data_IF_537360260905
#
_entry.id   IF_537360260905
#
_cell.length_a   1.000
_cell.length_b   1.000
_cell.length_c   1.000
_cell.angle_alpha   90.00
_cell.angle_beta   90.00
_cell.angle_gamma   90.00
#
_symmetry.space_group_name_H-M   'P 1'
#
loop_
_entity.id
_entity.type
_entity.pdbx_description
1 polymer ?
#
# COMPACT_ATOMS: atom_id res chain seq x y z
N UNK A 1 -3.05 26.01 -35.46
CA UNK A 1 -4.28 25.47 -36.20
C UNK A 1 -4.98 24.84 -35.16
N UNK A 2 -4.75 23.75 -34.88
CA UNK A 2 -5.57 23.01 -33.93
C UNK A 2 -5.74 23.40 -32.50
N UNK A 3 -4.18 23.78 -31.92
CA UNK A 3 -3.83 23.98 -30.45
C UNK A 3 -4.30 25.70 -30.20
N UNK A 4 -4.40 25.90 -31.69
CA UNK A 4 -5.19 27.67 -31.34
C UNK A 4 -6.69 27.60 -30.98
N UNK A 5 -7.29 27.22 -31.93
CA UNK A 5 -8.90 27.15 -31.66
C UNK A 5 -9.37 25.94 -30.33
N UNK A 6 -8.03 25.26 -29.78
CA UNK A 6 -8.88 24.58 -28.78
C UNK A 6 -8.21 25.83 -27.88
N UNK A 7 -7.28 26.40 -27.25
CA UNK A 7 -6.90 27.70 -27.02
C UNK A 7 -8.29 28.76 -26.59
N UNK A 8 -8.29 28.93 -27.79
CA UNK A 8 -9.75 29.66 -28.19
C UNK A 8 -11.06 29.28 -27.38
N UNK A 9 -11.58 28.35 -27.56
CA UNK A 9 -12.17 27.06 -27.22
C UNK A 9 -12.00 27.33 -25.49
N UNK A 10 -11.10 27.22 -25.05
CA UNK A 10 -10.76 27.09 -23.75
C UNK A 10 -10.96 28.79 -23.22
N UNK A 11 -10.77 30.07 -23.62
CA UNK A 11 -10.84 31.35 -23.58
C UNK A 11 -12.11 31.57 -23.98
N UNK A 12 -13.17 31.24 -24.36
CA UNK A 12 -14.35 31.69 -24.69
C UNK A 12 -15.13 30.81 -23.57
N UNK A 13 -14.59 29.91 -23.52
CA UNK A 13 -15.29 29.23 -22.35
C UNK A 13 -14.83 29.12 -20.56
N UNK A 14 -13.37 30.18 -20.65
CA UNK A 14 -12.90 30.55 -19.27
C UNK A 14 -13.60 31.99 -19.29
N UNK A 15 -14.25 32.07 -19.14
CA UNK A 15 -14.95 33.64 -18.28
C UNK A 15 -14.56 33.86 -17.42
N UNK A 16 -14.47 34.71 -16.55
CA UNK A 16 -13.32 35.58 -15.78
C UNK A 16 -14.59 35.45 -14.61
N UNK A 17 -15.92 35.17 -14.69
CA UNK A 17 -16.83 34.86 -13.73
C UNK A 17 -16.85 33.21 -12.45
N UNK A 18 -15.79 32.41 -13.33
CA UNK A 18 -16.16 31.37 -12.82
C UNK A 18 -14.96 30.93 -11.99
N UNK A 19 -14.97 30.62 -10.43
CA UNK A 19 -14.15 30.46 -9.41
C UNK A 19 -12.90 29.44 -10.09
N UNK A 20 -13.11 28.63 -11.27
CA UNK A 20 -12.43 27.41 -12.18
C UNK A 20 -11.06 27.19 -11.93
N UNK A 21 -10.58 28.65 -12.71
CA UNK A 21 -8.84 29.25 -12.23
C UNK A 21 -8.76 29.07 -10.86
N UNK A 22 -8.77 30.03 -9.92
CA UNK A 22 -8.53 30.00 -8.87
C UNK A 22 -8.49 28.46 -8.35
N UNK A 23 -9.66 27.47 -8.48
CA UNK A 23 -9.33 25.64 -7.76
C UNK A 23 -8.45 25.41 -8.41
N UNK A 24 -8.02 25.17 -9.97
CA UNK A 24 -6.95 24.52 -10.92
C UNK A 24 -5.85 25.67 -10.10
N UNK A 25 -5.35 26.32 -9.74
CA UNK A 25 -4.32 26.70 -8.96
C UNK A 25 -4.55 26.37 -7.80
N UNK A 26 -5.72 26.01 -6.68
CA UNK A 26 -5.37 25.15 -5.53
C UNK A 26 -5.18 23.85 -5.83
N UNK A 27 -5.91 22.72 -6.98
CA UNK A 27 -5.65 21.65 -7.00
C UNK A 27 -4.25 21.32 -7.64
N UNK A 28 -3.63 22.13 -8.38
CA UNK A 28 -1.84 22.10 -8.39
C UNK A 28 -1.34 21.89 -7.34
N UNK A 29 -1.38 23.16 -6.63
CA UNK A 29 -0.89 23.02 -5.41
C UNK A 29 -0.61 22.01 -4.78
N UNK A 30 -1.83 21.15 -4.06
CA UNK A 30 -1.76 20.17 -3.46
C UNK A 30 -1.46 19.04 -4.05
N UNK A 31 -1.56 19.06 -5.60
CA UNK A 31 -0.53 18.10 -6.39
C UNK A 31 0.55 18.00 -6.11
N UNK A 32 1.17 19.21 -6.31
CA UNK A 32 2.86 19.51 -6.01
C UNK A 32 2.65 19.48 -4.40
N UNK A 33 1.96 19.47 -3.52
CA UNK A 33 2.48 19.66 -2.03
C UNK A 33 2.80 17.70 -2.15
N UNK A 34 2.01 16.94 -3.02
CA UNK A 34 2.01 15.39 -2.18
C UNK A 34 3.13 15.10 -3.42
N UNK A 35 3.34 15.24 -4.56
CA UNK A 35 4.51 14.94 -5.35
C UNK A 35 6.00 14.49 -4.02
N UNK A 36 5.77 15.82 -3.33
CA UNK A 36 7.27 15.70 -2.79
C UNK A 36 7.53 14.58 -1.45
N UNK A 37 6.21 14.33 -0.94
CA UNK A 37 6.06 13.43 0.28
C UNK A 37 6.49 11.68 -0.17
N UNK A 38 5.38 11.10 -0.76
CA UNK A 38 5.10 10.01 -1.26
C UNK A 38 4.67 9.72 -2.74
N UNK A 39 6.24 9.25 -3.55
CA UNK A 39 5.79 8.78 -4.90
C UNK A 39 4.27 8.51 -5.32
N UNK A 40 3.99 7.06 -4.67
CA UNK A 40 2.97 6.19 -4.74
C UNK A 40 1.61 6.82 -4.30
N UNK A 41 1.94 7.75 -3.55
CA UNK A 41 0.28 8.80 -3.26
C UNK A 41 0.15 9.73 -4.53
N UNK A 42 1.58 10.18 -5.27
CA UNK A 42 1.15 10.91 -6.21
C UNK A 42 0.89 10.07 -7.46
N UNK A 43 0.88 9.52 -7.68
CA UNK A 43 0.56 7.66 -8.54
C UNK A 43 -0.94 7.89 -8.79
N UNK A 44 -1.08 7.42 -7.23
CA UNK A 44 -2.93 7.40 -6.84
C UNK A 44 -3.56 8.85 -6.89
N UNK A 45 -3.01 9.65 -6.71
CA UNK A 45 -3.82 11.04 -7.43
C UNK A 45 -3.81 11.72 -8.41
N UNK A 46 -2.70 11.25 -8.96
CA UNK A 46 -2.42 11.37 -10.48
C UNK A 46 -3.52 10.64 -11.29
N UNK A 47 -3.53 9.36 -11.12
CA UNK A 47 -4.64 7.90 -11.06
C UNK A 47 -5.70 8.77 -11.68
N UNK A 48 -6.54 9.08 -9.99
CA UNK A 48 -7.72 9.13 -9.82
C UNK A 48 -8.06 10.56 -10.30
N UNK A 49 -7.76 11.57 -10.31
CA UNK A 49 -7.70 13.10 -10.87
C UNK A 49 -7.70 12.66 -12.50
N UNK A 50 -6.96 11.60 -13.34
CA UNK A 50 -7.02 11.27 -14.55
C UNK A 50 -8.59 10.67 -14.89
N UNK A 51 -8.77 9.87 -13.66
CA UNK A 51 -9.67 8.97 -14.46
C UNK A 51 -11.11 9.77 -14.21
N UNK A 52 -10.95 10.86 -12.76
CA UNK A 52 -12.08 11.53 -13.04
C UNK A 52 -12.41 12.37 -14.20
N UNK A 53 -11.32 13.18 -14.33
CA UNK A 53 -11.20 14.27 -16.02
C UNK A 53 -11.77 13.61 -17.26
N UNK A 54 -11.07 12.07 -17.25
CA UNK A 54 -11.44 10.95 -18.44
C UNK A 54 -12.87 10.69 -18.32
N UNK A 55 -13.68 10.17 -17.30
CA UNK A 55 -14.44 9.40 -17.26
C UNK A 55 -15.73 10.48 -16.77
N UNK A 56 -16.02 10.63 -15.63
CA UNK A 56 -16.48 11.22 -14.68
C UNK A 56 -17.22 13.03 -15.45
N UNK A 57 -16.00 13.48 -15.82
CA UNK A 57 -16.72 15.25 -16.64
C UNK A 57 -17.41 14.37 -17.69
N UNK A 58 -16.92 13.72 -18.41
CA UNK A 58 -17.52 13.46 -19.90
C UNK A 58 -18.65 13.15 -19.35
N UNK A 59 -18.36 12.16 -18.57
CA UNK A 59 -20.23 11.48 -18.57
C UNK A 59 -21.22 12.54 -17.70
N UNK A 60 -21.03 13.13 -16.81
CA UNK A 60 -21.68 14.62 -16.44
C UNK A 60 -22.13 15.68 -16.91
N UNK A 61 -21.11 16.43 -18.45
CA UNK A 61 -21.23 16.99 -19.16
C UNK A 61 -21.92 16.54 -20.67
N UNK A 62 -21.90 15.74 -21.18
CA UNK A 62 -22.26 15.05 -21.99
C UNK A 62 -23.83 14.22 -21.62
N UNK A 63 -24.05 13.42 -21.07
CA UNK A 63 -24.87 12.62 -20.52
C UNK A 63 -25.88 13.62 -19.34
N UNK A 64 -27.17 14.23 -20.16
CA UNK A 64 -28.41 14.70 -19.18
C UNK A 64 -28.94 14.05 -18.43
N UNK A 65 -28.29 12.12 -18.18
CA UNK A 65 -29.32 11.55 -17.49
C UNK A 65 -28.75 11.67 -15.80
N UNK A 66 -27.45 12.13 -15.65
CA UNK A 66 -26.76 12.04 -14.85
C UNK A 66 -27.04 13.49 -13.65
N UNK A 67 -27.26 14.47 -14.30
CA UNK A 67 -27.74 15.52 -13.56
C UNK A 67 -29.39 15.20 -13.48
N UNK A 68 -30.27 14.70 -13.98
CA UNK A 68 -31.37 14.25 -13.61
C UNK A 68 -31.91 13.18 -12.49
N UNK A 69 -30.37 12.06 -12.41
CA UNK A 69 -30.66 11.29 -11.48
C UNK A 69 -29.92 11.78 -10.02
N UNK A 70 -29.07 12.43 -10.07
CA UNK A 70 -28.71 13.93 -8.66
C UNK A 70 -29.78 14.04 -8.33
N UNK A 71 -30.89 14.96 -8.95
CA UNK A 71 -31.77 15.55 -8.24
C UNK A 71 -32.82 14.44 -8.17
N UNK A 72 -33.11 13.28 -8.64
CA UNK A 72 -34.16 12.61 -8.41
C UNK A 72 -34.30 11.73 -7.14
N UNK A 73 -32.49 11.86 -6.94
CA UNK A 73 -31.80 10.95 -5.77
C UNK A 73 -31.79 11.96 -4.17
N UNK A 74 -32.41 13.36 -5.09
CA UNK A 74 -32.10 14.75 -3.50
C UNK A 74 -31.22 15.55 -3.12
N UNK A 75 -29.78 14.91 -4.26
CA UNK A 75 -28.46 15.50 -4.24
C UNK A 75 -28.32 17.04 -4.42
N UNK A 76 -28.85 17.39 -5.28
CA UNK A 76 -29.26 18.49 -6.21
C UNK A 76 -30.72 19.17 -6.23
N UNK A 77 -30.68 20.52 -6.30
CA UNK A 77 -32.06 21.37 -6.09
C UNK A 77 -32.38 21.94 -7.86
N UNK A 78 -33.68 21.55 -8.14
CA UNK A 78 -34.28 21.54 -9.08
C UNK A 78 -33.80 23.23 -9.82
N UNK A 79 -33.56 24.42 -8.44
CA UNK A 79 -32.96 25.28 -9.12
C UNK A 79 -31.55 25.51 -9.78
N UNK A 80 -30.93 24.66 -9.42
CA UNK A 80 -29.41 24.12 -10.05
C UNK A 80 -29.91 23.62 -11.25
N UNK A 81 -30.65 23.31 -11.95
CA UNK A 81 -30.69 22.38 -13.20
C UNK A 81 -31.50 23.77 -14.37
N UNK A 82 -31.59 24.78 -13.61
CA UNK A 82 -32.09 25.96 -13.84
C UNK A 82 -32.12 26.78 -15.47
N UNK A 83 -30.33 26.34 -15.48
CA UNK A 83 -29.79 27.03 -16.73
C UNK A 83 -28.64 26.26 -16.90
N UNK A 84 -27.95 25.99 -17.96
CA UNK A 84 -26.57 25.14 -18.22
C UNK A 84 -25.76 25.80 -18.06
N UNK A 85 -25.19 27.11 -17.49
CA UNK A 85 -24.32 27.18 -17.15
C UNK A 85 -24.19 26.79 -15.27
N UNK A 86 -25.42 27.45 -14.36
CA UNK A 86 -25.23 27.17 -12.95
C UNK A 86 -25.41 24.77 -12.95
N UNK A 87 -25.91 24.62 -14.38
CA UNK A 87 -25.70 23.36 -13.81
C UNK A 87 -24.24 22.67 -14.27
N UNK A 88 -23.62 23.52 -15.06
CA UNK A 88 -22.09 22.88 -15.26
C UNK A 88 -21.34 23.28 -14.16
N UNK A 89 -21.48 24.30 -13.09
CA UNK A 89 -20.63 24.98 -12.43
C UNK A 89 -20.96 24.13 -10.86
N UNK A 90 -22.06 23.48 -11.11
CA UNK A 90 -22.59 22.55 -9.95
C UNK A 90 -22.02 21.42 -10.64
N UNK A 91 -22.08 20.76 -11.52
CA UNK A 91 -21.29 19.28 -11.57
C UNK A 91 -19.75 19.78 -11.51
N UNK A 92 -19.24 20.51 -11.57
CA UNK A 92 -18.26 20.77 -11.75
C UNK A 92 -17.34 20.51 -10.07
N UNK A 93 -18.51 21.11 -9.09
CA UNK A 93 -18.26 21.13 -7.96
C UNK A 93 -18.14 19.83 -7.24
N UNK A 94 -19.45 18.95 -7.63
CA UNK A 94 -19.95 17.64 -7.62
C UNK A 94 -18.16 16.92 -8.10
N UNK A 95 -17.74 17.09 -9.15
CA UNK A 95 -16.74 16.53 -9.30
C UNK A 95 -15.35 16.79 -8.10
N UNK A 96 -15.54 17.78 -7.92
CA UNK A 96 -14.17 18.13 -7.42
C UNK A 96 -14.49 17.79 -6.07
N UNK A 97 -15.18 17.71 -5.39
CA UNK A 97 -15.99 16.96 -4.33
C UNK A 97 -15.85 15.43 -3.89
N UNK A 98 -16.17 14.83 -4.72
CA UNK A 98 -16.16 13.26 -5.25
C UNK A 98 -14.78 13.38 -5.38
N UNK A 99 -13.84 14.17 -5.66
CA UNK A 99 -12.67 13.79 -6.32
C UNK A 99 -11.61 13.98 -4.37
N UNK A 100 -11.92 14.81 -3.66
CA UNK A 100 -11.57 15.47 -2.69
C UNK A 100 -11.81 14.30 -1.48
N UNK A 101 -13.54 13.75 -1.95
CA UNK A 101 -13.87 12.74 -0.67
C UNK A 101 -12.78 11.38 -0.64
N UNK A 102 -12.34 10.64 -2.15
CA UNK A 102 -12.08 9.62 -2.39
C UNK A 102 -10.37 10.24 -1.58
N UNK A 103 -9.61 11.16 -1.95
CA UNK A 103 -8.44 11.41 -1.48
C UNK A 103 -8.20 11.51 -0.23
N UNK A 104 -9.41 12.31 0.68
CA UNK A 104 -9.18 11.76 1.93
C UNK A 104 -9.19 10.32 2.45
N UNK A 105 -10.71 10.21 2.02
CA UNK A 105 -10.75 8.26 2.48
C UNK A 105 -9.53 7.25 2.45
N UNK A 106 -9.31 7.69 1.52
CA UNK A 106 -7.61 6.64 1.05
C UNK A 106 -6.47 7.22 1.68
N UNK A 107 -6.14 8.30 1.75
CA UNK A 107 -5.16 9.03 2.90
C UNK A 107 -5.68 8.47 4.26
N UNK A 108 -6.83 8.51 4.83
CA UNK A 108 -7.16 7.98 6.15
C UNK A 108 -7.13 6.51 6.36
N UNK A 109 -7.51 5.77 5.41
CA UNK A 109 -7.17 4.34 5.24
C UNK A 109 -5.90 3.63 5.01
N UNK A 110 -4.65 4.49 4.58
CA UNK A 110 -3.80 4.08 3.99
C UNK A 110 -2.53 5.37 5.65
N UNK A 111 -3.23 5.98 6.21
CA UNK A 111 -2.94 5.68 7.95
C UNK A 111 -3.36 4.74 8.81
N UNK A 112 -4.24 4.19 8.84
CA UNK A 112 -5.21 3.15 9.78
C UNK A 112 -4.31 2.28 9.07
N UNK A 113 -4.00 1.82 8.22
CA UNK A 113 -2.88 0.37 7.54
C UNK A 113 -1.62 0.90 7.65
N UNK A 114 -1.19 2.02 7.54
CA UNK A 114 0.03 1.94 8.58
C UNK A 114 0.44 1.91 9.60
N UNK A 115 -0.13 1.89 11.00
CA UNK A 115 -0.72 2.27 12.12
C UNK A 115 -0.99 0.66 12.47
N UNK A 116 -1.55 -0.08 11.95
CA UNK A 116 -2.09 -1.05 11.95
C UNK A 116 -0.69 -2.63 11.72
N UNK A 117 -0.15 -1.83 10.81
CA UNK A 117 1.31 -2.77 10.29
C UNK A 117 2.22 -2.60 10.95
N UNK A 118 2.08 -1.16 11.97
CA UNK A 118 3.61 -0.75 12.72
C UNK A 118 3.37 -1.58 14.32
N UNK A 119 1.75 -1.59 14.81
CA UNK A 119 1.48 -2.58 15.57
C UNK A 119 2.04 -3.92 15.56
N UNK A 120 2.13 -4.73 14.21
CA UNK A 120 2.55 -5.77 14.07
C UNK A 120 3.98 -6.02 14.82
N UNK A 121 3.87 -7.50 15.90
CA UNK A 121 5.58 -7.64 16.22
C UNK A 121 6.67 -7.56 15.54
N UNK A 122 6.24 -8.09 14.27
CA UNK A 122 7.16 -8.40 13.17
C UNK A 122 7.99 -6.48 12.96
N UNK A 123 7.39 -6.35 12.12
CA UNK A 123 7.52 -4.87 11.95
C UNK A 123 7.84 -4.02 13.18
N UNK A 124 7.28 -4.12 14.36
CA UNK A 124 8.14 -3.33 15.51
C UNK A 124 9.13 -3.94 15.75
N UNK A 125 9.40 -5.38 16.00
CA UNK A 125 11.02 -5.58 15.76
C UNK A 125 12.19 -5.14 14.93
N UNK A 126 11.50 -5.13 13.71
CA UNK A 126 12.06 -4.81 11.96
C UNK A 126 13.04 -3.14 12.54
N UNK A 127 11.92 -2.27 12.90
CA UNK A 127 12.18 -0.95 13.21
C UNK A 127 13.43 -0.41 14.30
N UNK A 128 12.65 -1.41 15.56
CA UNK A 128 13.61 -1.30 17.13
C UNK A 128 15.25 -1.45 16.93
N UNK A 129 15.57 -0.26 16.85
CA UNK A 129 17.07 -0.36 16.80
C UNK A 129 18.29 -1.69 17.66
N UNK A 130 17.60 -1.29 19.13
CA UNK A 130 18.26 -2.09 20.39
C UNK A 130 17.07 -3.05 20.92
N UNK A 131 16.57 -3.93 19.91
CA UNK A 131 15.06 -5.15 20.93
C UNK A 131 15.72 -5.75 21.89
N UNK A 132 14.94 -6.12 23.03
CA UNK A 132 14.36 -6.60 24.10
C UNK A 132 14.02 -7.94 23.46
N UNK A 133 14.17 -9.45 24.98
CA UNK A 133 14.07 -10.48 24.85
C UNK A 133 12.40 -10.53 25.11
N UNK A 134 11.74 -9.84 25.28
CA UNK A 134 10.18 -9.39 25.32
C UNK A 134 9.70 -9.11 23.74
N UNK A 135 10.24 -8.64 22.92
CA UNK A 135 9.78 -8.03 21.66
C UNK A 135 10.22 -9.44 20.88
N UNK A 136 11.12 -10.43 20.84
CA UNK A 136 11.19 -11.60 20.29
C UNK A 136 10.15 -12.60 20.94
N UNK A 137 10.19 -12.39 21.86
CA UNK A 137 9.07 -13.61 22.63
C UNK A 137 7.44 -13.16 21.83
N UNK A 138 7.11 -12.22 21.63
CA UNK A 138 5.63 -11.55 20.86
C UNK A 138 5.78 -12.26 19.53
N UNK A 139 7.11 -12.75 18.89
CA UNK A 139 6.68 -12.90 17.25
C UNK A 139 6.50 -15.05 17.33
N UNK A 140 5.19 -14.67 16.74
CA UNK A 140 4.75 -16.20 16.63
C UNK A 140 5.39 -16.94 15.62
N UNK A 141 5.53 -18.30 15.67
CA UNK A 141 6.01 -19.61 14.98
C UNK A 141 4.82 -19.46 13.25
N UNK A 142 4.09 -18.47 13.95
CA UNK A 142 2.73 -18.63 12.46
C UNK A 142 2.93 -18.54 11.37
N UNK A 143 4.31 -17.00 11.85
CA UNK A 143 4.79 -16.29 10.79
C UNK A 143 5.80 -16.69 9.74
N UNK A 144 6.51 -18.09 9.83
CA UNK A 144 7.31 -19.12 9.37
C UNK A 144 6.36 -20.42 9.18
N UNK A 145 5.55 -20.61 9.09
CA UNK A 145 5.36 -21.96 9.38
C UNK A 145 4.56 -22.19 7.49
N UNK A 146 4.60 -21.20 6.75
CA UNK A 146 4.66 -21.44 5.08
C UNK A 146 5.84 -22.40 4.87
N UNK A 147 7.18 -22.22 5.44
CA UNK A 147 8.52 -21.99 5.38
C UNK A 147 9.02 -23.66 6.02
N UNK A 148 7.93 -24.49 6.77
CA UNK A 148 8.51 -25.65 7.52
C UNK A 148 8.53 -26.79 6.80
N UNK A 149 8.39 -26.84 5.64
CA UNK A 149 8.60 -28.08 4.07
C UNK A 149 10.03 -27.63 3.60
N UNK A 150 10.25 -26.30 3.63
CA UNK A 150 12.03 -25.92 3.14
C UNK A 150 12.77 -26.50 3.20
N UNK A 151 13.57 -27.19 2.48
CA UNK A 151 14.84 -27.58 2.18
C UNK A 151 15.85 -26.07 2.53
N UNK A 152 17.02 -26.00 2.93
CA UNK A 152 18.41 -25.70 2.94
C UNK A 152 18.28 -24.96 1.83
N UNK A 153 18.47 -26.12 0.50
CA UNK A 153 18.91 -26.27 -0.56
C UNK A 153 17.65 -24.84 -1.71
N UNK A 154 16.62 -24.87 -0.85
CA UNK A 154 15.51 -24.47 -1.31
C UNK A 154 15.51 -22.40 -1.20
N UNK A 155 16.43 -22.27 0.25
CA UNK A 155 16.37 -20.85 0.60
C UNK A 155 17.93 -20.06 -0.39
N UNK A 156 18.56 -21.29 -0.80
CA UNK A 156 20.10 -21.03 -1.56
C UNK A 156 19.14 -20.07 -2.44
N UNK A 157 18.02 -20.82 -3.06
CA UNK A 157 17.54 -19.25 -4.80
C UNK A 157 17.09 -18.11 -4.25
N UNK A 158 16.27 -17.95 -2.93
CA UNK A 158 16.01 -16.53 -2.65
C UNK A 158 16.84 -15.67 -1.54
N UNK A 159 17.88 -16.47 -1.14
CA UNK A 159 19.12 -15.58 -0.18
C UNK A 159 19.96 -15.04 -0.43
N UNK A 160 20.58 -14.13 0.08
CA UNK A 160 22.38 -13.53 -0.40
C UNK A 160 22.84 -14.81 -0.16
N UNK A 161 24.59 -14.94 -0.85
CA UNK A 161 25.37 -15.96 0.38
C UNK A 161 26.09 -15.24 1.00
N UNK A 162 26.08 -13.96 1.34
CA UNK A 162 26.55 -13.24 2.19
C UNK A 162 25.71 -13.48 4.10
N UNK A 163 23.83 -13.03 3.59
CA UNK A 163 23.09 -14.00 4.63
C UNK A 163 23.57 -15.45 4.91
N UNK A 164 23.53 -16.38 4.07
CA UNK A 164 23.75 -17.32 4.60
C UNK A 164 25.39 -17.68 4.95
N UNK A 165 26.63 -16.84 4.76
CA UNK A 165 27.30 -17.30 5.69
C UNK A 165 27.33 -16.82 6.49
N UNK A 166 26.59 -15.31 7.13
CA UNK A 166 26.61 -15.06 8.64
C UNK A 166 25.37 -16.09 9.59
N UNK A 167 24.46 -16.84 9.05
CA UNK A 167 23.40 -17.80 9.60
C UNK A 167 24.59 -18.79 9.92
N UNK A 168 24.78 -19.75 8.84
CA UNK A 168 26.11 -20.70 9.43
C UNK A 168 26.74 -21.22 9.54
N UNK A 169 27.76 -19.49 10.20
CA UNK A 169 28.78 -19.28 10.85
C UNK A 169 28.77 -19.34 12.00
N UNK A 170 27.11 -18.35 12.87
CA UNK A 170 26.45 -18.87 13.90
C UNK A 170 25.83 -19.28 14.34
N UNK A 171 25.02 -20.30 13.91
CA UNK A 171 24.63 -21.29 14.40
C UNK A 171 24.79 -22.61 14.42
N UNK A 172 24.91 -23.41 14.90
CA UNK A 172 25.78 -24.79 14.88
C UNK A 172 24.28 -26.45 14.24
N UNK A 173 23.28 -26.00 14.31
CA UNK A 173 22.62 -27.15 14.12
C UNK A 173 21.65 -26.66 12.92
N UNK A 174 21.61 -27.77 11.97
CA UNK A 174 21.20 -27.79 10.77
C UNK A 174 19.52 -27.02 10.79
N UNK A 175 18.78 -27.54 12.40
CA UNK A 175 17.96 -27.05 12.80
C UNK A 175 17.34 -25.42 12.76
N UNK A 176 18.67 -24.86 13.53
CA UNK A 176 18.54 -23.74 13.85
C UNK A 176 18.92 -22.45 12.85
N UNK A 177 19.34 -23.11 11.75
CA UNK A 177 19.69 -22.94 10.43
C UNK A 177 18.75 -22.64 9.55
N UNK A 178 17.67 -23.48 9.58
CA UNK A 178 16.71 -23.32 8.68
C UNK A 178 15.42 -22.58 9.60
N UNK A 179 15.45 -22.32 10.81
CA UNK A 179 14.72 -21.24 11.56
C UNK A 179 14.69 -20.24 10.78
N UNK A 180 16.11 -20.11 11.19
CA UNK A 180 17.02 -18.29 11.17
C UNK A 180 16.63 -17.77 9.34
N UNK A 181 16.67 -19.09 8.49
CA UNK A 181 16.07 -18.55 7.13
C UNK A 181 15.09 -18.90 6.62
N UNK A 182 13.83 -19.53 7.80
CA UNK A 182 12.43 -19.13 7.54
C UNK A 182 12.36 -17.53 8.21
N UNK A 183 13.07 -17.09 9.31
CA UNK A 183 12.98 -16.06 9.83
C UNK A 183 13.14 -14.63 8.61
N UNK A 184 14.44 -15.05 8.21
CA UNK A 184 15.04 -14.02 7.01
C UNK A 184 13.72 -13.77 6.11
N UNK A 185 13.14 -15.42 5.34
CA UNK A 185 12.27 -15.06 4.24
C UNK A 185 10.86 -14.72 4.60
N UNK A 186 10.82 -14.33 6.70
CA UNK A 186 9.34 -13.36 6.45
C UNK A 186 9.78 -12.16 6.97
N UNK A 187 11.12 -11.69 6.35
CA UNK A 187 11.63 -10.32 6.22
C UNK A 187 11.98 -9.82 7.61
N UNK A 188 12.47 -10.34 8.30
CA UNK A 188 13.67 -10.32 9.31
C UNK A 188 15.15 -10.13 9.00
N UNK A 189 15.63 -8.76 9.56
CA UNK A 189 16.72 -8.81 9.23
C UNK A 189 17.78 -10.04 9.80
N UNK A 190 19.16 -10.40 9.40
CA UNK A 190 19.93 -11.74 9.71
C UNK A 190 20.44 -11.31 10.66
N UNK A 191 20.89 -10.59 11.54
CA UNK A 191 21.10 -10.24 12.88
C UNK A 191 20.08 -10.74 13.82
N UNK A 192 19.19 -10.02 13.87
CA UNK A 192 17.72 -10.19 14.82
C UNK A 192 16.85 -11.48 14.36
N UNK A 193 17.15 -12.25 13.38
CA UNK A 193 16.86 -13.69 12.86
C UNK A 193 17.64 -14.48 13.89
N UNK A 194 18.82 -14.39 13.56
CA UNK A 194 19.86 -15.08 14.42
C UNK A 194 19.62 -15.04 15.91
N UNK A 195 19.55 -14.17 16.67
CA UNK A 195 19.22 -13.57 17.98
C UNK A 195 17.46 -14.27 18.10
N UNK A 196 16.50 -14.37 17.57
CA UNK A 196 15.36 -14.76 17.61
C UNK A 196 15.47 -16.60 17.69
N UNK A 197 16.30 -17.39 16.89
CA UNK A 197 16.59 -18.30 16.79
C UNK A 197 17.01 -18.95 18.20
N UNK A 198 18.17 -18.07 18.57
CA UNK A 198 18.64 -18.58 20.04
C UNK A 198 18.14 -18.14 21.32
N UNK A 199 17.21 -17.37 20.90
CA UNK A 199 16.15 -16.68 22.26
C UNK A 199 15.12 -17.62 22.76
N UNK A 200 15.12 -18.23 21.10
CA UNK A 200 13.73 -19.60 20.72
C UNK A 200 14.48 -20.84 21.42
N UNK A 201 15.39 -21.21 21.37
CA UNK A 201 16.54 -22.38 21.91
C UNK A 201 16.75 -21.93 23.42
N UNK A 202 17.26 -20.53 23.97
CA UNK A 202 16.90 -20.86 25.34
C UNK A 202 15.52 -20.83 26.22
N UNK A 203 14.30 -20.57 25.46
CA UNK A 203 13.08 -20.11 26.38
C UNK A 203 12.63 -21.90 25.52
N UNK A 204 13.00 -22.66 24.96
CA UNK A 204 12.28 -23.88 24.61
C UNK A 204 11.04 -23.85 23.79
N UNK A 205 11.22 -22.93 23.01
CA UNK A 205 9.78 -22.41 22.24
C UNK A 205 9.87 -22.54 20.64
N UNK A 206 11.12 -23.67 20.49
CA UNK A 206 11.30 -24.52 19.38
C UNK A 206 10.31 -25.47 18.76
N UNK A 207 9.43 -24.95 17.68
CA UNK A 207 8.11 -25.64 17.24
C UNK A 207 8.50 -27.23 17.60
N UNK A 208 7.99 -28.21 17.87
CA UNK A 208 8.12 -29.55 17.32
C UNK A 208 7.78 -29.90 16.01
N UNK A 209 7.06 -29.54 15.28
CA UNK A 209 6.11 -29.79 14.07
C UNK A 209 7.24 -29.17 12.87
N UNK A 210 8.23 -28.61 13.24
CA UNK A 210 9.69 -28.26 12.09
C UNK A 210 10.60 -29.78 11.77
N UNK A 211 10.39 -30.24 13.28
CA UNK A 211 11.22 -31.50 13.30
C UNK A 211 11.00 -32.86 12.86
N UNK A 212 9.57 -32.94 12.38
CA UNK A 212 8.89 -33.85 11.64
C UNK A 212 9.79 -34.48 10.03
N UNK A 213 9.96 -33.33 9.25
CA UNK A 213 10.76 -33.11 8.44
C UNK A 213 11.75 -33.71 7.89
N UNK A 214 12.69 -33.54 9.19
CA UNK A 214 13.96 -33.71 9.13
C UNK A 214 14.06 -35.35 9.52
N UNK A 215 12.95 -36.31 10.29
CA UNK A 215 13.34 -37.76 10.56
C UNK A 215 12.69 -37.82 9.37
N UNK A 216 11.57 -37.50 8.47
CA UNK A 216 11.42 -38.57 7.37
C UNK A 216 12.00 -38.00 6.24
N UNK A 217 13.19 -36.96 5.64
CA UNK A 217 14.00 -36.85 5.06
C UNK A 217 14.95 -38.02 5.40
N UNK A 218 15.89 -38.22 6.14
CA UNK A 218 16.45 -39.18 6.85
C UNK A 218 15.91 -40.49 6.59
N UNK A 219 14.37 -40.63 6.43
CA UNK A 219 14.10 -42.14 6.12
C UNK A 219 13.45 -42.19 4.56
N UNK A 220 13.94 -41.35 3.63
CA UNK A 220 13.73 -42.09 2.30
C UNK A 220 15.18 -43.08 1.82
N UNK A 221 14.30 -44.23 1.55
CA UNK A 221 15.52 -45.22 0.53
C UNK A 221 16.21 -44.32 -0.06
N UNK A 222 17.07 -44.78 -0.41
CA UNK A 222 18.10 -44.29 -1.50
C UNK A 222 17.73 -45.55 -2.51
N UNK A 223 16.50 -45.14 -3.80
CA UNK A 223 16.42 -45.75 -5.26
C UNK A 223 17.54 -45.17 -5.75
#
# INVERSE_FOLDING_TARGET
MFVEAYLQILYDNLQPTTAFPVFLIFGVILLFMFSYIHVRMWLIFASTAAFMFTTFVPLFFFSPYIPTWLHQCGLISEKWLSSEDIMRNVGLGLTYTLFFILMITYTIISIIRSKLKLDQPLEKLIRKKYPTTDDYLKLHHSKIIRYQFCSIKEFDNFIKPSTKYDIDSKLDTERNKRLAYAWVMAGLPVEKAINKVLIDEQFGLVPTFYFRTLEQENQKPAY
#
